data_IF_708295053314
#
_entry.id   IF_708295053314
#
_cell.length_a   1.000
_cell.length_b   1.000
_cell.length_c   1.000
_cell.angle_alpha   90.00
_cell.angle_beta   90.00
_cell.angle_gamma   90.00
#
_symmetry.space_group_name_H-M   'P 1'
#
loop_
_entity.id
_entity.type
_entity.pdbx_description
1 polymer ?
#
# COMPACT_ATOMS: atom_id res chain seq x y z
N UNK A 1 -12.07 7.85 -16.18
CA UNK A 1 -11.41 9.38 -16.77
C UNK A 1 -10.28 10.09 -16.17
N UNK A 2 -9.46 10.75 -16.80
CA UNK A 2 -8.39 11.47 -15.84
C UNK A 2 -9.06 12.57 -14.75
N UNK A 3 -10.28 13.15 -15.50
CA UNK A 3 -10.92 14.12 -14.30
C UNK A 3 -10.91 13.94 -13.42
N UNK A 4 -11.57 12.95 -12.67
CA UNK A 4 -11.58 12.22 -11.62
C UNK A 4 -9.92 12.31 -10.50
N UNK A 5 -9.40 12.41 -11.31
CA UNK A 5 -7.48 13.01 -10.18
C UNK A 5 -7.03 14.27 -10.45
N UNK A 6 -8.01 15.33 -11.13
CA UNK A 6 -7.53 16.69 -11.52
C UNK A 6 -6.94 17.17 -10.12
N UNK A 7 -7.04 17.10 -8.84
CA UNK A 7 -7.03 17.96 -8.00
C UNK A 7 -5.84 17.71 -7.35
N UNK A 8 -5.13 16.22 -8.17
CA UNK A 8 -3.95 15.60 -7.83
C UNK A 8 -2.73 16.07 -9.06
N UNK A 9 -3.35 16.18 -10.14
CA UNK A 9 -2.81 16.48 -11.96
C UNK A 9 -2.30 18.20 -11.91
N UNK A 10 -3.40 18.46 -11.24
CA UNK A 10 -3.20 20.48 -11.09
C UNK A 10 -2.67 21.05 -10.21
N UNK A 11 -2.21 19.82 -9.49
CA UNK A 11 -1.29 20.49 -8.19
C UNK A 11 -2.42 20.44 -7.00
N UNK A 12 -1.73 21.60 -5.91
CA UNK A 12 -2.52 21.64 -4.70
C UNK A 12 -2.39 22.79 -4.14
N UNK A 13 -1.99 24.34 -5.04
CA UNK A 13 -1.62 26.02 -4.98
C UNK A 13 -0.63 25.67 -4.04
N UNK A 14 -1.31 26.64 -2.58
CA UNK A 14 -0.62 26.65 -1.51
C UNK A 14 -0.59 25.81 -0.66
N UNK A 15 -1.29 24.48 -0.84
CA UNK A 15 -1.97 23.70 0.38
C UNK A 15 -0.25 22.66 -0.04
N UNK A 16 0.78 22.57 1.40
CA UNK A 16 1.07 21.63 1.19
C UNK A 16 1.00 19.95 1.39
N UNK A 17 1.60 18.88 0.53
CA UNK A 17 1.07 17.85 0.61
C UNK A 17 2.06 17.13 0.15
N UNK A 18 2.41 16.28 1.10
CA UNK A 18 3.12 14.97 0.55
C UNK A 18 2.82 14.23 -0.54
N UNK A 19 4.25 13.81 -1.54
CA UNK A 19 3.72 12.63 -2.50
C UNK A 19 2.99 11.63 -1.95
N UNK A 20 3.05 10.97 -0.74
CA UNK A 20 2.60 9.68 0.03
C UNK A 20 1.13 10.02 0.54
N UNK A 21 0.61 11.14 0.34
CA UNK A 21 -0.81 11.37 0.49
C UNK A 21 -1.45 11.86 -0.41
N UNK A 22 -0.89 12.80 -1.43
CA UNK A 22 -1.01 12.61 -2.78
C UNK A 22 -1.73 11.13 -3.30
N UNK A 23 -0.17 9.81 -3.28
CA UNK A 23 -1.27 8.79 -3.93
C UNK A 23 -1.94 8.10 -2.72
N UNK A 24 -2.27 8.57 -1.77
CA UNK A 24 -3.08 7.99 -0.79
C UNK A 24 -4.39 8.26 -1.45
N UNK A 25 -4.54 9.60 -1.62
CA UNK A 25 -5.76 10.12 -2.42
C UNK A 25 -6.31 9.90 -4.03
N UNK A 26 -5.26 9.25 -4.29
CA UNK A 26 -5.50 8.47 -6.11
C UNK A 26 -5.86 7.06 -5.49
N UNK A 27 -4.98 6.35 -4.69
CA UNK A 27 -5.32 4.98 -4.47
C UNK A 27 -7.13 5.02 -4.12
N UNK A 28 -7.65 5.96 -3.19
CA UNK A 28 -9.29 5.88 -2.68
C UNK A 28 -9.68 6.25 -3.64
N UNK A 29 -9.38 6.98 -4.40
CA UNK A 29 -9.87 7.27 -5.99
C UNK A 29 -10.85 6.23 -6.37
N UNK A 30 -9.40 5.27 -6.81
CA UNK A 30 -9.83 3.81 -7.55
C UNK A 30 -10.04 2.43 -6.89
N UNK A 31 -10.48 2.60 -5.65
CA UNK A 31 -11.18 2.12 -4.27
C UNK A 31 -12.46 2.48 -4.71
N UNK A 32 -13.02 3.70 -5.02
CA UNK A 32 -14.37 3.63 -5.10
C UNK A 32 -14.94 3.77 -6.51
N UNK A 33 -14.31 3.56 -7.32
CA UNK A 33 -14.37 3.12 -8.78
C UNK A 33 -15.20 1.95 -9.11
N UNK A 34 -16.28 1.61 -9.58
CA UNK A 34 -17.83 0.87 -9.78
C UNK A 34 -17.17 -0.03 -10.84
N UNK A 35 -16.06 0.03 -11.64
CA UNK A 35 -15.43 -0.91 -13.16
C UNK A 35 -14.72 -1.69 -12.19
N UNK A 36 -13.77 -0.84 -11.32
CA UNK A 36 -12.52 -1.65 -11.36
C UNK A 36 -12.02 -1.44 -9.46
N UNK A 37 -12.63 -0.64 -8.57
CA UNK A 37 -12.26 -0.32 -7.11
C UNK A 37 -12.31 -2.11 -6.11
N UNK A 38 -13.00 -3.02 -7.17
CA UNK A 38 -13.21 -4.31 -6.32
C UNK A 38 -11.56 -4.96 -6.71
N UNK A 39 -11.33 -4.97 -7.76
CA UNK A 39 -9.86 -5.84 -8.21
C UNK A 39 -8.64 -4.56 -7.97
N UNK A 40 -8.97 -3.36 -7.34
CA UNK A 40 -7.41 -2.71 -6.36
C UNK A 40 -7.31 -2.90 -5.09
N UNK A 41 -6.34 -3.99 -4.87
CA UNK A 41 -5.87 -4.45 -3.87
C UNK A 41 -4.52 -3.88 -2.91
N UNK A 42 -4.66 -2.57 -1.97
CA UNK A 42 -3.64 -2.35 -1.62
C UNK A 42 -3.15 -3.39 -0.22
N UNK A 43 -1.74 -3.22 0.10
CA UNK A 43 -1.51 -4.44 0.10
C UNK A 43 -0.09 -3.49 1.13
N UNK A 44 0.57 -3.82 2.67
CA UNK A 44 1.52 -3.06 3.42
C UNK A 44 1.71 -4.33 4.52
N UNK A 45 2.47 -4.39 5.33
CA UNK A 45 3.54 -4.76 6.05
C UNK A 45 2.91 -4.74 7.22
N UNK A 46 2.95 -3.57 7.57
CA UNK A 46 2.51 -2.47 8.57
C UNK A 46 2.16 -1.29 8.33
N UNK A 47 2.00 -0.50 9.98
CA UNK A 47 1.85 1.39 10.00
C UNK A 47 0.86 1.20 8.23
N UNK A 48 -0.41 0.86 8.19
CA UNK A 48 -0.93 1.84 6.99
C UNK A 48 -1.08 3.42 7.53
N UNK A 49 -1.18 3.16 8.98
CA UNK A 49 -1.56 5.10 9.55
C UNK A 49 -0.02 5.90 9.24
N UNK A 50 1.12 5.44 9.06
CA UNK A 50 2.26 6.03 8.53
C UNK A 50 2.36 6.57 7.35
N UNK A 51 1.58 5.94 6.24
CA UNK A 51 1.35 5.94 5.37
C UNK A 51 -0.46 6.89 4.95
N UNK A 52 -0.75 7.15 5.90
CA UNK A 52 -1.93 8.34 5.83
C UNK A 52 -3.31 7.43 5.30
N UNK A 53 -3.41 6.30 5.30
CA UNK A 53 -4.32 4.99 5.14
C UNK A 53 -5.49 4.78 6.05
N UNK A 54 -5.25 5.04 7.25
CA UNK A 54 -6.48 4.93 8.10
C UNK A 54 -7.67 5.05 7.56
N UNK A 55 -7.85 6.23 6.48
CA UNK A 55 -9.16 6.59 5.90
C UNK A 55 -9.58 5.23 4.95
N UNK A 56 -8.67 4.46 4.83
CA UNK A 56 -9.72 3.13 4.29
C UNK A 56 -9.78 2.26 4.80
N UNK A 57 -9.45 2.27 6.06
CA UNK A 57 -10.19 0.99 7.18
C UNK A 57 -11.81 1.62 7.22
N UNK A 58 -12.43 2.60 7.78
CA UNK A 58 -13.49 2.82 7.64
C UNK A 58 -14.25 2.49 5.89
N UNK A 59 -13.85 2.92 5.15
CA UNK A 59 -14.49 2.86 3.88
C UNK A 59 -14.05 1.16 2.85
N UNK A 60 -13.01 0.50 3.16
CA UNK A 60 -12.83 -0.72 2.37
C UNK A 60 -12.49 -1.80 3.21
N UNK A 61 -11.93 -1.41 4.86
CA UNK A 61 -11.51 -2.22 6.01
C UNK A 61 -10.31 -3.30 5.51
N UNK A 62 -10.31 -3.71 6.73
CA UNK A 62 -8.55 -4.39 6.87
C UNK A 62 -9.38 -5.80 6.15
N UNK A 63 -8.67 -6.94 5.51
CA UNK A 63 -9.12 -8.17 5.12
C UNK A 63 -8.68 -8.99 6.06
N UNK A 64 -9.34 -10.11 7.15
CA UNK A 64 -9.37 -10.72 7.94
C UNK A 64 -10.50 -11.84 7.55
N UNK A 65 -10.43 -13.02 7.57
CA UNK A 65 -11.57 -14.05 7.38
C UNK A 65 -12.17 -14.46 8.20
N UNK A 66 -12.00 -14.07 9.22
CA UNK A 66 -13.04 -14.40 10.31
C UNK A 66 -13.64 -13.16 10.85
N UNK A 67 -13.10 -11.52 10.08
CA UNK A 67 -13.71 -10.84 10.84
C UNK A 67 -12.93 -9.92 11.82
N UNK A 68 -13.78 -9.40 12.46
CA UNK A 68 -13.02 -8.67 13.89
C UNK A 68 -13.41 -9.20 14.96
N UNK A 69 -12.76 -10.15 15.63
CA UNK A 69 -12.59 -10.88 16.87
C UNK A 69 -12.66 -10.21 18.07
N UNK A 70 -12.44 -9.44 18.40
CA UNK A 70 -11.78 -8.41 19.17
C UNK A 70 -12.29 -6.68 19.08
N UNK A 71 -11.95 -6.37 20.36
CA UNK A 71 -12.22 -4.96 20.41
C UNK A 71 -10.75 -3.75 20.77
N UNK A 72 -10.43 -3.51 19.66
CA UNK A 72 -8.88 -2.32 20.03
C UNK A 72 -8.41 -1.95 21.35
N UNK A 73 -7.82 -1.90 22.07
CA UNK A 73 -7.90 -1.02 23.17
C UNK A 73 -7.52 -0.02 22.97
N UNK A 74 -7.78 0.88 21.97
CA UNK A 74 -7.22 2.05 21.80
C UNK A 74 -8.86 2.74 21.19
N UNK A 75 -10.04 1.87 21.49
CA UNK A 75 -11.12 2.08 20.52
C UNK A 75 -11.70 3.38 20.45
N UNK A 76 -11.78 3.63 21.98
CA UNK A 76 -12.44 5.21 22.59
C UNK A 76 -11.48 6.14 22.17
N UNK A 77 -10.36 6.03 21.46
CA UNK A 77 -8.99 7.30 20.81
C UNK A 77 -10.05 7.64 19.85
N UNK A 78 -8.92 8.57 18.72
CA UNK A 78 -9.90 8.59 17.73
C UNK A 78 -9.19 7.94 16.03
N UNK A 79 -8.88 6.49 16.65
CA UNK A 79 -8.39 6.06 15.96
C UNK A 79 -9.15 4.57 15.44
N UNK A 80 -10.17 5.06 14.15
CA UNK A 80 -10.98 4.01 13.52
C UNK A 80 -9.87 2.64 12.98
N UNK A 81 -10.44 1.31 13.36
CA UNK A 81 -9.68 0.55 13.31
C UNK A 81 -10.86 -0.70 13.14
N UNK A 82 -11.15 -0.94 11.81
CA UNK A 82 -12.05 -2.46 11.00
C UNK A 82 -11.34 -3.32 10.47
N UNK A 83 -11.47 -4.83 10.84
CA UNK A 83 -11.58 -5.63 10.18
C UNK A 83 -12.59 -6.60 9.49
N UNK A 84 -12.39 -6.93 8.36
CA UNK A 84 -13.99 -7.35 7.87
C UNK A 84 -13.55 -9.01 6.88
N UNK A 85 -14.48 -9.63 6.94
CA UNK A 85 -14.24 -11.16 5.71
C UNK A 85 -14.43 -10.09 4.32
N UNK A 86 -14.89 -9.24 4.45
CA UNK A 86 -14.73 -8.31 2.77
C UNK A 86 -13.85 -7.48 2.87
N UNK A 87 -12.98 -7.31 3.90
CA UNK A 87 -11.86 -5.90 3.82
C UNK A 87 -11.15 -6.46 2.29
N UNK A 88 -10.85 -5.00 2.04
CA UNK A 88 -9.86 -4.97 0.97
C UNK A 88 -8.52 -4.10 0.82
N UNK A 89 -7.96 -4.03 2.30
CA UNK A 89 -6.86 -3.79 2.45
C UNK A 89 -5.60 -5.33 3.05
N UNK A 90 -5.15 -5.63 2.83
CA UNK A 90 -3.83 -6.54 2.83
C UNK A 90 -3.05 -6.33 4.41
N UNK A 91 -3.39 -6.58 5.31
CA UNK A 91 -2.22 -5.90 6.28
C UNK A 91 -1.29 -7.13 7.08
N UNK A 92 -0.39 -7.33 6.65
CA UNK A 92 0.21 -8.99 6.89
C UNK A 92 1.50 -8.66 8.50
N UNK A 93 1.11 -7.54 8.78
CA UNK A 93 1.96 -6.93 10.16
C UNK A 93 3.37 -6.61 10.01
N UNK A 94 4.30 -6.77 10.91
CA UNK A 94 6.08 -6.04 10.19
C UNK A 94 6.61 -7.42 9.49
N UNK A 95 6.23 -8.03 8.32
CA UNK A 95 6.48 -8.89 7.49
C UNK A 95 6.73 -8.39 6.10
N UNK A 96 7.96 -7.79 5.50
CA UNK A 96 7.53 -7.64 3.87
C UNK A 96 7.32 -8.99 2.84
N UNK A 97 8.14 -9.54 3.77
CA UNK A 97 8.38 -11.32 2.68
C UNK A 97 6.93 -11.77 2.40
N UNK A 98 5.82 -11.79 3.68
CA UNK A 98 4.73 -12.41 3.38
C UNK A 98 3.78 -10.64 2.68
N UNK A 99 4.15 -10.09 3.25
CA UNK A 99 3.83 -8.63 1.80
C UNK A 99 3.23 -9.17 0.50
N UNK A 100 4.51 -9.13 0.26
CA UNK A 100 5.80 -9.63 -1.57
C UNK A 100 4.63 -10.61 -1.51
N UNK A 101 4.73 -11.92 -1.28
CA UNK A 101 3.49 -13.13 -1.44
C UNK A 101 2.18 -12.63 -1.95
N UNK A 102 2.04 -11.73 -1.32
CA UNK A 102 0.18 -11.55 -1.14
C UNK A 102 0.23 -10.76 -2.56
N UNK A 103 1.04 -9.55 -2.46
CA UNK A 103 1.47 -8.84 -4.06
C UNK A 103 1.64 -9.44 -5.56
N UNK A 104 2.41 -10.63 -5.05
CA UNK A 104 2.51 -11.94 -6.48
C UNK A 104 1.46 -12.27 -6.50
N UNK A 105 0.75 -13.13 -5.61
CA UNK A 105 -0.51 -13.59 -5.67
C UNK A 105 -1.81 -12.82 -6.14
N UNK A 106 -1.47 -11.65 -6.13
CA UNK A 106 -2.72 -10.67 -6.42
C UNK A 106 -2.32 -10.35 -8.17
N UNK A 107 -1.16 -10.13 -8.12
CA UNK A 107 -0.27 -9.19 -9.51
C UNK A 107 -0.13 -10.21 -10.59
N UNK A 108 -0.44 -12.17 -10.40
CA UNK A 108 -0.48 -13.36 -11.24
C UNK A 108 -1.59 -13.84 -11.46
N UNK A 109 -2.59 -13.36 -10.67
CA UNK A 109 -3.82 -14.02 -10.82
C UNK A 109 -4.83 -13.85 -11.81
N UNK A 110 -4.40 -12.67 -13.07
CA UNK A 110 -4.79 -12.61 -14.36
C UNK A 110 -4.05 -14.01 -15.02
N UNK A 111 -3.59 -14.74 -14.64
CA UNK A 111 -2.34 -16.02 -15.08
C UNK A 111 -3.42 -17.42 -14.61
N UNK A 112 -3.69 -16.98 -13.28
CA UNK A 112 -3.96 -18.16 -12.64
C UNK A 112 -5.55 -18.30 -12.42
N UNK A 113 -5.96 -17.23 -12.62
CA UNK A 113 -7.97 -17.29 -12.23
C UNK A 113 -8.81 -16.47 -13.23
N UNK A 114 -8.11 -16.06 -14.37
CA UNK A 114 -8.38 -15.12 -15.54
C UNK A 114 -8.88 -14.01 -14.77
N UNK A 115 -8.59 -13.43 -13.45
CA UNK A 115 -8.74 -12.59 -13.09
C UNK A 115 -7.99 -11.27 -12.83
N UNK A 116 -7.70 -10.21 -13.93
CA UNK A 116 -6.69 -9.68 -13.44
C UNK A 116 -6.83 -8.35 -11.98
N UNK A 117 -6.47 -8.48 -11.23
CA UNK A 117 -6.51 -7.71 -9.93
C UNK A 117 -5.17 -6.62 -10.18
N UNK A 118 -5.09 -5.40 -9.61
CA UNK A 118 -4.52 -4.07 -9.33
C UNK A 118 -3.40 -4.12 -8.10
N UNK A 119 -2.98 -5.12 -7.18
CA UNK A 119 -2.11 -4.51 -6.50
C UNK A 119 -1.43 -3.62 -6.27
N UNK A 120 -1.04 -3.02 -5.09
CA UNK A 120 -0.39 -1.66 -4.60
C UNK A 120 0.55 -2.34 -3.76
N UNK A 121 1.40 -2.50 -3.15
CA UNK A 121 2.45 -3.10 -2.19
C UNK A 121 3.08 -1.70 -2.24
N UNK A 122 2.58 -1.16 -0.24
CA UNK A 122 3.42 -0.20 0.20
C UNK A 122 3.90 -0.26 1.37
N UNK A 123 5.44 0.17 1.19
CA UNK A 123 6.13 -0.15 2.20
C UNK A 123 7.24 0.66 2.62
N UNK A 124 8.06 0.76 3.68
CA UNK A 124 9.21 1.99 3.88
C UNK A 124 10.11 1.34 3.16
N UNK A 125 10.64 2.34 2.28
CA UNK A 125 11.32 2.17 1.10
C UNK A 125 12.82 1.24 1.49
N UNK A 126 13.32 2.10 2.72
CA UNK A 126 14.48 1.25 3.69
C UNK A 126 14.23 -0.51 3.94
N UNK A 127 12.83 -0.81 3.61
CA UNK A 127 12.86 -2.75 3.92
C UNK A 127 12.38 -2.65 3.18
N UNK A 128 12.38 -2.27 1.93
CA UNK A 128 11.72 -2.96 0.63
C UNK A 128 12.77 -4.41 -0.15
N UNK A 129 13.86 -3.59 -1.35
CA UNK A 129 14.39 -4.65 -1.88
C UNK A 129 15.69 -5.13 -1.27
N UNK A 130 15.99 -4.82 0.03
CA UNK A 130 16.95 -5.52 0.81
C UNK A 130 16.48 -6.29 1.88
N UNK A 131 14.94 -6.26 1.84
CA UNK A 131 14.30 -7.60 2.63
C UNK A 131 13.48 -8.64 1.40
N UNK A 132 12.98 -8.05 0.14
CA UNK A 132 12.24 -8.90 -1.00
C UNK A 132 12.91 -9.19 -2.36
N UNK A 133 14.01 -9.00 -2.61
CA UNK A 133 14.89 -8.60 -3.76
C UNK A 133 14.53 -10.15 -4.79
N UNK A 134 14.95 -11.34 -3.54
CA UNK A 134 14.90 -12.39 -4.25
C UNK A 134 12.88 -12.68 -4.80
N UNK A 135 12.55 -12.13 -3.95
CA UNK A 135 10.65 -12.13 -4.51
C UNK A 135 10.32 -11.14 -5.81
N UNK A 136 11.22 -10.07 -5.48
CA UNK A 136 11.14 -8.95 -6.80
C UNK A 136 11.76 -10.05 -7.72
N UNK A 137 12.93 -10.11 -8.15
CA UNK A 137 13.15 -11.28 -9.32
C UNK A 137 11.90 -12.26 -9.55
N UNK A 138 11.52 -13.31 -8.72
CA UNK A 138 10.09 -13.95 -8.67
C UNK A 138 9.12 -13.38 -9.35
N UNK A 139 9.25 -12.60 -9.09
CA UNK A 139 7.39 -11.81 -9.18
C UNK A 139 7.93 -11.50 -10.71
N UNK A 140 9.35 -10.58 -11.47
CA UNK A 140 9.33 -10.53 -12.94
C UNK A 140 9.47 -11.71 -13.34
N UNK A 141 10.19 -12.94 -12.74
CA UNK A 141 9.70 -14.42 -13.88
C UNK A 141 8.79 -14.44 -13.70
N UNK A 142 7.75 -14.44 -13.14
CA UNK A 142 6.26 -14.81 -13.37
C UNK A 142 5.40 -14.07 -13.80
N UNK A 143 5.90 -12.94 -14.61
CA UNK A 143 5.11 -11.91 -15.29
C UNK A 143 4.72 -11.07 -14.50
N UNK A 144 4.12 -10.72 -13.18
CA UNK A 144 3.57 -9.88 -11.90
C UNK A 144 3.31 -9.10 -13.07
N UNK A 145 1.96 -8.16 -12.07
CA UNK A 145 1.10 -6.92 -13.07
C UNK A 145 1.12 -6.00 -11.55
N UNK A 146 1.83 -5.41 -11.28
CA UNK A 146 0.81 -4.37 -10.03
C UNK A 146 2.22 -3.28 -10.06
N UNK A 147 1.95 -2.51 -8.62
CA UNK A 147 2.82 -1.32 -8.68
C UNK A 147 3.55 -1.74 -6.93
N UNK A 148 4.54 -1.39 -6.78
CA UNK A 148 5.67 -1.57 -5.99
C UNK A 148 5.99 0.46 -5.52
N UNK A 149 5.67 0.77 -4.26
CA UNK A 149 5.47 1.70 -3.95
C UNK A 149 6.53 2.09 -3.06
N UNK A 150 7.96 2.51 -2.46
CA UNK A 150 8.96 2.95 -1.19
C UNK A 150 8.22 3.68 -0.76
N UNK A 151 7.54 4.23 0.64
CA UNK A 151 7.45 5.68 1.28
C UNK A 151 8.45 6.09 2.23
N UNK A 152 8.23 6.72 2.29
CA UNK A 152 9.62 7.58 3.58
C UNK A 152 10.91 7.71 3.42
N UNK A 153 10.96 7.61 2.13
CA UNK A 153 12.40 7.81 1.58
C UNK A 153 13.09 8.94 2.29
N UNK A 154 12.37 10.11 2.25
CA UNK A 154 13.33 11.36 2.25
C UNK A 154 13.99 11.96 3.22
N UNK A 155 15.64 11.61 3.64
CA UNK A 155 16.20 12.31 4.12
C UNK A 155 16.08 13.47 5.54
N UNK A 156 14.97 14.58 4.00
CA UNK A 156 15.01 15.55 5.03
C UNK A 156 13.24 15.77 5.46
N UNK A 157 12.12 14.39 5.64
CA UNK A 157 10.93 14.35 5.88
C UNK A 157 10.55 13.33 6.86
N UNK A 158 11.90 12.78 7.52
CA UNK A 158 11.72 11.66 7.96
C UNK A 158 11.57 12.09 9.78
N UNK A 159 11.05 13.08 9.89
CA UNK A 159 10.99 13.91 11.37
C UNK A 159 10.44 12.80 12.22
N UNK A 160 11.44 12.42 13.19
CA UNK A 160 10.75 11.63 14.53
C UNK A 160 11.34 9.98 14.39
N UNK A 161 11.38 9.71 12.67
CA UNK A 161 11.64 7.83 12.40
C UNK A 161 13.00 7.96 12.63
N UNK A 162 14.14 8.39 12.56
CA UNK A 162 15.58 8.14 12.94
C UNK A 162 16.18 7.66 11.91
N UNK A 163 17.91 7.35 11.79
CA UNK A 163 18.43 7.06 10.73
C UNK A 163 18.37 5.85 10.23
N UNK A 164 17.64 4.99 10.22
CA UNK A 164 17.47 3.63 10.34
C UNK A 164 16.21 3.87 9.08
N UNK A 165 15.30 4.49 8.99
CA UNK A 165 14.97 4.63 8.25
C UNK A 165 14.68 5.13 6.48
N UNK A 166 16.33 6.25 6.99
CA UNK A 166 16.95 6.23 5.86
C UNK A 166 16.96 5.64 4.33
N UNK A 167 16.76 6.12 3.31
CA UNK A 167 16.96 5.24 2.21
C UNK A 167 17.75 6.13 1.24
N UNK A 168 18.63 5.64 0.82
CA UNK A 168 19.38 6.53 -0.70
C UNK A 168 19.78 5.47 -1.99
N UNK A 169 19.32 3.96 -1.50
CA UNK A 169 19.85 2.65 -2.47
C UNK A 169 19.13 1.95 -3.16
N UNK A 170 17.83 2.20 -2.48
CA UNK A 170 16.52 1.24 -2.97
C UNK A 170 16.42 1.51 -4.96
N UNK A 171 16.56 2.44 -5.07
CA UNK A 171 16.74 2.83 -6.81
C UNK A 171 17.52 2.21 -7.35
N UNK A 172 18.85 1.70 -6.87
CA UNK A 172 20.24 1.35 -7.79
C UNK A 172 19.79 0.04 -7.33
N UNK A 173 19.61 -0.52 -6.87
CA UNK A 173 18.86 -1.82 -6.26
C UNK A 173 17.39 -2.33 -7.18
N UNK A 174 16.81 -1.47 -7.32
CA UNK A 174 15.81 -1.56 -8.60
C UNK A 174 16.20 -1.39 -9.89
N UNK A 175 17.50 -0.99 -9.75
CA UNK A 175 17.96 -0.69 -11.31
C UNK A 175 18.47 -1.89 -12.25
N UNK A 176 18.98 -2.87 -11.16
CA UNK A 176 19.61 -4.03 -11.68
C UNK A 176 18.77 -5.05 -12.16
#
# INVERSE_FOLDING_TARGET
>A
PLSKFDAQLKGTGEREISPTMAFVRILTALLRDKNIGKRVVPIVPDESRTFGMEGLFRSVGIYNPLGQTYTPQDADQMMYYKESADGQVLQEGINEAGAMCDWIAAATSYSVHGEPMIPFYIYYSMFGFQRIGDLAWAAGDSRARGFMLGGTAGRTTLNGEGLQHEDGHSHILAST
#
